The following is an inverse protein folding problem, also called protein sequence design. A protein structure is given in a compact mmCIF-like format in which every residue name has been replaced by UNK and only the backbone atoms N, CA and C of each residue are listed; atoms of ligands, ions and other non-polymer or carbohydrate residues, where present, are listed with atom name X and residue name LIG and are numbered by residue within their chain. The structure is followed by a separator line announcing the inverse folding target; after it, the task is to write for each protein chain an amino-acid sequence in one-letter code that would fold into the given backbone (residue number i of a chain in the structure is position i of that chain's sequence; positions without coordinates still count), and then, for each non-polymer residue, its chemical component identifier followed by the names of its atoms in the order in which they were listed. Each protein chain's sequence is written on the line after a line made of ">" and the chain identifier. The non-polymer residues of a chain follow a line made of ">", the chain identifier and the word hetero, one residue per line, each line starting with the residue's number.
data_IF_218851211866
#
_entry.id   IF_218851211866
#
_cell.length_a   1.000
_cell.length_b   1.000
_cell.length_c   1.000
_cell.angle_alpha   90.00
_cell.angle_beta   90.00
_cell.angle_gamma   90.00
#
_symmetry.space_group_name_H-M   'P 1'
#
loop_
_entity.id
_entity.type
_entity.pdbx_description
1 polymer ?
#
# COMPACT_ATOMS: atom_id res chain seq x y z
N UNK A 1 3.32 -3.67 21.12
CA UNK A 1 4.12 -3.96 19.89
C UNK A 1 5.67 -4.15 19.66
N UNK A 2 5.92 -5.00 19.88
CA UNK A 2 7.23 -5.21 19.58
C UNK A 2 7.48 -4.24 18.29
N UNK A 3 8.78 -3.08 18.06
CA UNK A 3 9.15 -2.50 17.27
C UNK A 3 10.02 -3.73 16.89
N UNK A 4 10.64 -3.47 15.35
CA UNK A 4 12.00 -3.55 14.34
C UNK A 4 13.04 -3.91 15.48
N UNK A 5 13.40 -2.70 15.35
CA UNK A 5 14.87 -2.65 16.54
C UNK A 5 15.22 -3.29 17.40
N UNK A 6 13.79 -3.33 18.27
CA UNK A 6 13.90 -4.49 19.72
C UNK A 6 14.18 -5.65 18.98
N UNK A 7 13.60 -6.04 17.41
CA UNK A 7 13.61 -7.45 17.29
C UNK A 7 14.93 -7.77 16.60
N UNK A 8 15.95 -6.54 16.41
CA UNK A 8 17.25 -6.80 15.73
C UNK A 8 18.16 -6.57 16.30
N UNK A 9 17.98 -5.88 18.21
CA UNK A 9 18.58 -6.09 19.38
C UNK A 9 18.54 -7.80 19.72
N UNK A 10 17.78 -8.00 19.90
CA UNK A 10 17.46 -9.42 20.82
C UNK A 10 18.08 -10.52 19.04
N UNK A 11 18.07 -10.58 17.81
CA UNK A 11 18.50 -11.42 17.22
C UNK A 11 20.28 -11.24 17.27
N UNK A 12 20.99 -9.93 17.47
CA UNK A 12 21.77 -9.90 17.76
C UNK A 12 22.36 -10.20 18.46
N UNK A 13 22.15 -9.79 19.55
CA UNK A 13 22.21 -10.96 21.05
C UNK A 13 22.40 -12.28 20.91
N UNK A 14 21.49 -12.99 20.19
CA UNK A 14 20.93 -14.25 20.32
C UNK A 14 22.24 -15.04 19.56
N UNK A 15 22.37 -14.24 18.67
CA UNK A 15 23.84 -15.01 17.40
C UNK A 15 24.81 -15.08 17.86
N UNK A 16 25.44 -13.66 18.83
CA UNK A 16 26.33 -14.31 19.34
C UNK A 16 27.08 -14.56 20.55
N UNK A 17 25.50 -15.12 21.51
CA UNK A 17 25.95 -16.08 22.70
C UNK A 17 25.45 -17.38 22.43
N UNK A 18 24.45 -17.35 21.13
CA UNK A 18 24.40 -19.15 20.96
C UNK A 18 25.46 -20.00 20.44
N UNK A 19 26.44 -19.54 19.49
CA UNK A 19 27.59 -20.52 18.98
C UNK A 19 28.33 -20.91 20.14
N UNK A 20 29.11 -20.12 21.92
CA UNK A 20 29.85 -20.46 22.69
C UNK A 20 29.24 -21.26 23.19
N UNK A 21 27.54 -21.10 23.55
CA UNK A 21 27.11 -22.32 24.51
C UNK A 21 27.14 -23.53 23.73
N UNK A 22 26.62 -23.51 22.43
CA UNK A 22 27.01 -25.63 21.73
C UNK A 22 28.15 -25.82 21.82
N UNK A 23 29.33 -24.74 21.74
CA UNK A 23 30.57 -25.17 22.17
C UNK A 23 31.11 -26.00 23.39
N UNK A 24 30.56 -25.23 24.88
CA UNK A 24 30.38 -25.10 25.75
C UNK A 24 29.72 -26.83 25.85
N UNK A 25 28.54 -27.15 25.25
CA UNK A 25 27.76 -28.78 25.59
C UNK A 25 29.01 -29.62 25.01
N UNK A 26 29.13 -29.33 23.52
CA UNK A 26 30.21 -30.55 22.71
C UNK A 26 31.58 -30.45 23.70
N UNK A 27 31.69 -29.04 23.87
CA UNK A 27 33.12 -29.68 24.96
C UNK A 27 32.59 -30.33 26.57
N UNK A 28 31.90 -30.24 26.81
CA UNK A 28 31.79 -30.80 27.84
C UNK A 28 31.41 -32.72 27.88
N UNK A 29 30.60 -32.22 26.83
CA UNK A 29 30.29 -34.02 26.44
C UNK A 29 31.69 -34.92 25.79
N UNK A 30 32.26 -34.26 24.69
CA UNK A 30 34.06 -34.68 24.73
C UNK A 30 34.47 -35.16 25.83
N UNK A 31 34.71 -34.34 26.88
CA UNK A 31 35.30 -34.20 28.30
C UNK A 31 35.01 -35.65 29.27
N UNK A 32 33.85 -35.50 29.30
CA UNK A 32 32.48 -36.75 29.94
C UNK A 32 33.54 -37.75 29.07
N UNK A 33 33.52 -37.98 27.74
CA UNK A 33 33.70 -39.38 27.22
C UNK A 33 34.89 -39.26 27.19
N UNK A 34 35.89 -38.30 27.09
CA UNK A 34 37.05 -38.42 26.69
C UNK A 34 37.87 -38.89 28.33
N UNK A 35 37.42 -38.57 29.23
CA UNK A 35 38.26 -38.60 30.96
C UNK A 35 37.46 -39.76 31.44
N UNK A 36 38.30 -40.83 31.67
CA UNK A 36 38.08 -42.39 32.59
C UNK A 36 37.52 -42.50 33.57
N UNK A 37 37.79 -41.45 34.65
CA UNK A 37 37.15 -41.39 35.62
C UNK A 37 35.92 -41.09 36.06
N UNK A 38 35.88 -40.05 35.33
CA UNK A 38 33.89 -39.44 34.90
C UNK A 38 33.14 -40.80 34.26
N UNK A 39 33.58 -41.49 33.40
CA UNK A 39 33.33 -42.86 32.74
C UNK A 39 32.62 -43.64 34.07
N UNK A 40 32.97 -43.76 35.44
CA UNK A 40 32.25 -44.25 36.57
C UNK A 40 31.08 -43.73 36.76
N UNK A 41 31.01 -42.20 36.41
CA UNK A 41 29.78 -41.46 36.91
C UNK A 41 28.71 -41.98 36.14
N UNK A 42 28.72 -42.65 34.54
CA UNK A 42 28.10 -43.18 33.44
C UNK A 42 27.43 -43.95 33.74
N UNK A 43 27.22 -44.71 34.78
CA UNK A 43 26.42 -45.95 35.17
C UNK A 43 25.74 -45.24 35.83
N UNK A 44 24.82 -43.70 35.95
CA UNK A 44 24.24 -42.97 36.26
C UNK A 44 23.93 -42.16 34.93
N UNK A 45 23.39 -42.59 33.88
CA UNK A 45 22.85 -42.28 32.69
C UNK A 45 22.19 -40.71 32.28
N UNK A 46 21.66 -40.20 33.56
CA UNK A 46 20.98 -38.61 34.05
C UNK A 46 21.83 -37.64 33.91
N UNK A 47 23.37 -37.69 34.05
CA UNK A 47 24.15 -36.07 33.52
C UNK A 47 24.52 -35.82 32.02
N UNK A 48 24.37 -37.42 31.22
CA UNK A 48 24.26 -36.94 29.61
C UNK A 48 23.10 -36.90 28.88
N UNK A 49 22.26 -37.68 29.62
CA UNK A 49 20.76 -37.38 29.15
C UNK A 49 19.94 -35.70 29.61
N UNK A 50 20.74 -35.30 29.82
CA UNK A 50 19.97 -34.05 30.46
C UNK A 50 20.94 -32.99 29.53
N UNK A 51 22.54 -33.29 29.33
CA UNK A 51 23.22 -32.59 28.02
C UNK A 51 22.46 -32.52 27.03
N UNK A 52 22.21 -34.11 26.01
CA UNK A 52 21.88 -34.14 25.09
C UNK A 52 20.63 -33.26 25.28
N UNK A 53 19.19 -33.68 25.75
CA UNK A 53 18.33 -32.45 26.00
C UNK A 53 18.47 -31.70 25.92
N UNK A 54 19.41 -30.78 27.00
CA UNK A 54 19.78 -29.05 27.14
C UNK A 54 20.44 -29.15 25.90
N UNK A 55 21.29 -29.52 24.93
CA UNK A 55 21.63 -29.13 23.65
C UNK A 55 20.80 -29.45 22.36
N UNK A 56 19.66 -30.55 23.13
CA UNK A 56 18.63 -30.84 21.50
C UNK A 56 17.80 -29.02 21.54
N UNK A 57 17.08 -29.02 23.30
CA UNK A 57 16.47 -27.73 22.88
C UNK A 57 17.10 -25.99 22.63
N UNK A 58 18.85 -26.20 22.86
CA UNK A 58 19.22 -25.33 22.22
C UNK A 58 18.95 -25.13 20.88
N UNK A 59 19.49 -26.29 19.95
CA UNK A 59 19.31 -25.98 18.84
C UNK A 59 18.09 -26.01 17.90
N UNK A 60 17.04 -26.81 18.91
CA UNK A 60 15.66 -26.33 18.22
C UNK A 60 15.22 -24.81 18.52
N UNK A 61 15.24 -24.45 19.33
CA UNK A 61 14.92 -23.24 20.26
C UNK A 61 15.67 -22.14 19.40
N UNK A 62 17.19 -22.26 18.56
CA UNK A 62 17.66 -21.50 17.68
C UNK A 62 16.82 -21.48 16.80
N UNK A 63 16.48 -22.76 15.89
CA UNK A 63 15.96 -23.25 14.70
C UNK A 63 14.39 -22.31 14.50
N UNK A 64 13.86 -22.34 15.98
CA UNK A 64 12.50 -21.65 16.01
C UNK A 64 12.58 -20.04 16.15
N UNK A 65 13.17 -19.82 16.29
CA UNK A 65 13.90 -18.30 16.98
C UNK A 65 14.52 -17.55 15.30
N UNK A 66 14.96 -18.57 15.31
CA UNK A 66 15.97 -17.71 13.55
C UNK A 66 14.35 -17.84 12.15
N UNK A 67 13.79 -18.47 12.57
CA UNK A 67 12.44 -18.92 11.80
C UNK A 67 11.58 -17.36 11.75
N UNK A 68 11.29 -17.61 13.12
CA UNK A 68 10.69 -16.11 14.09
C UNK A 68 11.17 -14.97 13.33
N UNK A 69 12.26 -14.69 13.93
CA UNK A 69 12.91 -13.45 13.07
C UNK A 69 13.07 -13.24 11.63
N UNK A 70 13.46 -14.11 11.02
CA UNK A 70 13.24 -14.09 9.29
C UNK A 70 11.93 -13.78 8.77
N UNK A 71 10.82 -14.56 9.35
CA UNK A 71 9.50 -14.21 9.00
C UNK A 71 8.61 -13.39 9.47
N UNK A 72 8.88 -13.67 11.14
CA UNK A 72 7.89 -12.39 11.87
C UNK A 72 6.90 -13.27 12.70
N UNK A 73 6.87 -14.89 12.02
CA UNK A 73 5.65 -15.19 12.86
C UNK A 73 6.49 -16.91 13.16
N UNK A 74 6.26 -17.58 14.12
CA UNK A 74 6.53 -19.06 14.26
C UNK A 74 5.65 -20.22 13.39
N UNK A 75 6.72 -20.83 12.76
CA UNK A 75 5.65 -21.94 12.10
C UNK A 75 5.31 -23.34 13.06
N UNK A 76 3.87 -23.83 12.64
CA UNK A 76 3.09 -23.99 11.52
C UNK A 76 2.21 -22.91 11.73
N UNK A 77 2.09 -21.52 10.59
CA UNK A 77 1.39 -20.97 10.67
C UNK A 77 -0.09 -21.49 10.64
N UNK A 78 -0.76 -21.40 11.89
CA UNK A 78 -2.63 -21.33 11.82
C UNK A 78 -3.40 -20.56 11.50
N UNK A 79 -3.42 -20.63 10.11
CA UNK A 79 -4.19 -19.60 9.59
C UNK A 79 -5.53 -19.16 10.19
N UNK A 80 -6.08 -19.58 11.30
CA UNK A 80 -7.00 -18.70 12.37
C UNK A 80 -6.49 -17.53 12.87
N UNK A 81 -4.88 -17.40 12.63
CA UNK A 81 -4.44 -16.25 13.84
C UNK A 81 -4.13 -15.29 13.01
N UNK A 82 -5.15 -14.25 11.92
CA UNK A 82 -4.01 -13.34 11.18
C UNK A 82 -3.91 -12.02 12.09
N UNK A 83 -2.48 -11.32 12.10
CA UNK A 83 -2.48 -9.85 12.71
C UNK A 83 -3.37 -8.89 12.50
N UNK A 84 -3.22 -8.39 13.84
CA UNK A 84 -4.32 -6.90 13.32
C UNK A 84 -4.16 -6.10 12.20
N UNK A 85 -2.92 -6.32 11.75
CA UNK A 85 -1.80 -5.27 11.15
C UNK A 85 -2.50 -6.08 9.32
N UNK A 86 -2.71 -7.29 9.39
CA UNK A 86 -2.90 -8.14 8.19
C UNK A 86 -3.86 -7.75 7.57
N UNK A 87 -4.94 -8.02 8.91
CA UNK A 87 -6.49 -8.12 8.93
C UNK A 87 -7.13 -6.40 8.36
N UNK A 88 -6.65 -5.48 8.95
CA UNK A 88 -6.48 -4.84 8.72
C UNK A 88 -6.08 -4.00 6.96
N UNK A 89 -5.02 -4.39 6.16
CA UNK A 89 -4.60 -4.63 4.55
C UNK A 89 -5.80 -5.65 4.44
N UNK A 90 -6.08 -6.99 4.30
CA UNK A 90 -7.03 -7.57 3.80
C UNK A 90 -8.53 -6.36 3.91
N UNK A 91 -8.99 -5.90 4.68
CA UNK A 91 -10.23 -5.29 4.92
C UNK A 91 -10.10 -4.37 3.72
N UNK A 92 -8.82 -3.44 3.66
CA UNK A 92 -8.60 -2.88 3.36
C UNK A 92 -8.87 -2.72 1.49
N UNK A 93 -7.73 -3.99 1.60
CA UNK A 93 -7.78 -4.43 -0.21
C UNK A 93 -9.88 -4.62 -0.52
N UNK A 94 -10.35 -5.33 0.22
CA UNK A 94 -11.58 -5.72 -0.35
C UNK A 94 -12.43 -4.91 -0.10
N UNK A 95 -12.45 -4.14 0.38
CA UNK A 95 -13.29 -2.07 0.49
C UNK A 95 -12.75 -1.85 -1.16
N UNK A 96 -11.33 -1.61 -1.24
CA UNK A 96 -11.22 -1.00 -2.28
C UNK A 96 -11.66 -1.42 -3.71
N UNK A 97 -11.72 -2.96 -3.90
CA UNK A 97 -12.08 -4.14 -4.85
C UNK A 97 -14.12 -4.02 -4.82
N UNK A 98 -14.06 -3.58 -3.57
CA UNK A 98 -16.14 -3.36 -3.69
C UNK A 98 -15.94 -1.79 -4.43
N UNK A 99 -15.61 -0.84 -4.07
CA UNK A 99 -15.57 0.82 -4.61
C UNK A 99 -15.08 0.80 -6.12
N UNK A 100 -14.04 0.08 -6.32
CA UNK A 100 -13.46 0.15 -8.26
C UNK A 100 -15.24 -0.77 -8.83
N UNK A 101 -15.65 -1.73 -8.42
CA UNK A 101 -16.51 -2.33 -8.65
C UNK A 101 -18.19 -1.70 -8.80
N UNK A 102 -18.53 -0.65 -7.83
CA UNK A 102 -19.42 0.26 -7.89
C UNK A 102 -19.58 1.47 -8.75
N UNK A 103 -17.93 2.14 -8.54
CA UNK A 103 -17.70 2.90 -9.88
C UNK A 103 -17.73 2.24 -10.92
N UNK A 104 -16.96 1.06 -11.40
CA UNK A 104 -17.67 0.82 -12.86
C UNK A 104 -18.97 0.45 -12.97
N UNK A 105 -19.82 0.60 -12.52
CA UNK A 105 -21.75 0.18 -12.92
C UNK A 105 -22.04 1.46 -12.99
N UNK A 106 -21.34 2.16 -11.71
CA UNK A 106 -21.79 3.80 -12.04
C UNK A 106 -21.79 4.00 -13.63
N UNK A 107 -20.64 4.24 -13.93
CA UNK A 107 -20.01 4.52 -15.30
C UNK A 107 -20.70 3.96 -16.37
N UNK A 108 -20.80 2.42 -16.13
CA UNK A 108 -21.69 1.89 -17.32
C UNK A 108 -22.73 2.55 -17.42
N UNK A 109 -23.93 2.60 -16.11
CA UNK A 109 -24.77 3.31 -16.69
C UNK A 109 -25.04 4.22 -17.27
N UNK A 110 -24.13 5.19 -16.54
CA UNK A 110 -23.93 6.94 -17.24
C UNK A 110 -23.72 7.07 -18.85
N UNK A 111 -22.79 5.94 -19.43
CA UNK A 111 -22.59 5.74 -20.65
C UNK A 111 -23.71 5.24 -21.31
N UNK A 112 -24.28 4.19 -20.55
CA UNK A 112 -25.95 3.58 -21.22
C UNK A 112 -27.12 5.01 -20.99
N UNK A 113 -26.83 6.07 -20.32
CA UNK A 113 -27.97 7.05 -20.14
C UNK A 113 -27.57 7.90 -21.58
N UNK A 114 -26.27 8.59 -21.53
CA UNK A 114 -25.49 9.50 -22.24
C UNK A 114 -26.09 9.23 -23.66
N UNK A 115 -25.59 7.74 -24.49
CA UNK A 115 -25.78 7.47 -25.48
C UNK A 115 -27.71 7.43 -25.49
N UNK A 116 -28.52 7.27 -24.89
CA UNK A 116 -30.30 7.00 -24.98
C UNK A 116 -30.53 8.98 -25.14
N UNK A 117 -29.85 10.02 -24.37
CA UNK A 117 -29.71 10.91 -24.33
C UNK A 117 -29.55 12.03 -25.63
N UNK A 118 -28.80 11.70 -26.52
CA UNK A 118 -27.83 11.81 -27.79
C UNK A 118 -28.73 11.45 -29.01
N UNK A 119 -29.56 10.58 -28.61
CA UNK A 119 -30.72 10.28 -29.84
C UNK A 119 -32.15 11.11 -29.27
N UNK A 120 -32.12 11.41 -28.57
CA UNK A 120 -33.46 12.23 -28.20
C UNK A 120 -33.35 13.91 -28.13
N UNK A 121 -32.62 14.10 -29.38
CA UNK A 121 -32.59 16.05 -29.38
C UNK A 121 -34.15 16.21 -29.69
N UNK A 122 -35.21 16.56 -29.15
CA UNK A 122 -36.39 16.96 -29.26
C UNK A 122 -36.44 18.61 -29.10
N UNK A 123 -36.40 19.05 -30.70
CA UNK A 123 -36.27 20.40 -30.37
C UNK A 123 -37.84 20.71 -31.34
N UNK A 124 -38.45 21.40 -29.73
CA UNK A 124 -39.56 22.46 -29.64
C UNK A 124 -39.51 23.58 -30.15
N UNK A 125 -40.59 23.63 -31.24
CA UNK A 125 -40.76 25.16 -32.13
C UNK A 125 -41.54 25.81 -30.71
N UNK A 126 -40.93 26.80 -30.08
CA UNK A 126 -41.37 27.84 -29.24
C UNK A 126 -42.37 28.84 -29.44
N UNK A 127 -42.39 29.41 -28.59
CA UNK A 127 -43.79 30.52 -29.58
C UNK A 127 -43.06 31.75 -29.81
N UNK A 128 -44.08 32.71 -30.32
CA UNK A 128 -43.24 33.77 -31.48
C UNK A 128 -42.95 34.65 -30.46
N UNK A 129 -43.84 34.80 -29.61
CA UNK A 129 -42.88 35.79 -28.41
C UNK A 129 -42.01 35.47 -27.74
N UNK A 130 -41.21 33.92 -27.64
CA UNK A 130 -39.67 33.82 -27.57
C UNK A 130 -38.83 33.98 -28.49
N UNK A 131 -39.24 33.87 -30.07
CA UNK A 131 -38.46 34.29 -30.51
C UNK A 131 -37.97 35.94 -30.99
N UNK A 132 -39.36 36.40 -30.69
CA UNK A 132 -38.99 37.98 -30.40
C UNK A 132 -38.03 38.42 -29.07
N UNK A 133 -38.70 37.96 -27.88
CA UNK A 133 -37.47 38.08 -27.05
C UNK A 133 -35.85 37.96 -27.34
N UNK A 134 -35.82 36.74 -27.96
CA UNK A 134 -34.28 36.31 -28.38
C UNK A 134 -33.97 37.45 -29.72
N UNK A 135 -34.62 37.41 -31.10
CA UNK A 135 -33.96 39.12 -31.45
C UNK A 135 -33.87 39.87 -31.08
N UNK A 136 -34.33 40.68 -29.78
CA UNK A 136 -34.48 41.63 -29.25
C UNK A 136 -33.02 41.76 -28.44
N UNK A 137 -32.61 40.38 -27.47
CA UNK A 137 -31.63 40.08 -26.99
C UNK A 137 -30.33 40.00 -27.80
N UNK A 138 -30.28 39.28 -28.98
CA UNK A 138 -29.68 39.48 -29.81
C UNK A 138 -29.14 41.10 -30.53
N UNK A 139 -30.20 41.59 -30.87
CA UNK A 139 -29.91 42.93 -31.19
C UNK A 139 -29.35 44.21 -30.39
N UNK A 140 -30.15 43.86 -28.55
CA UNK A 140 -29.48 44.28 -27.22
C UNK A 140 -28.18 44.25 -27.75
N UNK A 141 -27.51 42.71 -27.88
CA UNK A 141 -26.10 42.30 -27.46
C UNK A 141 -25.34 42.84 -28.47
N UNK A 142 -25.67 42.97 -29.55
CA UNK A 142 -24.86 43.42 -30.90
C UNK A 142 -24.57 44.79 -30.80
N UNK A 143 -25.86 45.63 -30.68
CA UNK A 143 -25.70 47.17 -30.13
C UNK A 143 -24.92 47.66 -29.12
N UNK A 144 -24.73 47.07 -28.23
CA UNK A 144 -23.62 47.49 -27.41
C UNK A 144 -22.65 47.89 -27.84
N UNK A 145 -22.58 49.28 -27.91
CA UNK A 145 -21.15 49.51 -28.16
C UNK A 145 -19.77 48.65 -27.68
N UNK A 146 -19.81 48.73 -26.18
CA UNK A 146 -18.91 47.73 -25.47
C UNK A 146 -19.07 46.09 -25.57
N UNK A 147 -19.76 45.59 -26.50
CA UNK A 147 -19.39 44.34 -26.99
C UNK A 147 -18.80 43.99 -28.64
N UNK A 148 -19.03 45.67 -29.32
CA UNK A 148 -17.65 45.70 -30.62
C UNK A 148 -16.63 46.21 -30.50
N UNK A 149 -16.57 46.92 -29.11
CA UNK A 149 -14.81 47.09 -28.37
C UNK A 149 -14.07 45.93 -28.04
N UNK A 150 -15.25 44.95 -27.02
CA UNK A 150 -14.47 44.23 -26.68
C UNK A 150 -14.02 42.85 -28.41
N UNK A 151 -14.94 42.87 -29.18
CA UNK A 151 -14.75 42.45 -30.08
C UNK A 151 -13.32 42.82 -31.03
N UNK A 152 -13.05 44.11 -31.00
CA UNK A 152 -12.14 45.17 -31.82
C UNK A 152 -10.89 44.88 -31.04
N UNK A 153 -10.85 44.99 -29.76
CA UNK A 153 -9.90 44.31 -28.52
C UNK A 153 -9.11 43.33 -28.57
N UNK A 154 -10.07 42.18 -29.08
CA UNK A 154 -9.72 40.67 -29.12
C UNK A 154 -9.28 40.75 -30.17
N UNK A 155 -9.37 41.07 -31.48
CA UNK A 155 -9.11 40.71 -32.60
C UNK A 155 -7.59 41.84 -33.16
N UNK A 156 -7.19 42.84 -32.38
CA UNK A 156 -6.05 43.59 -32.23
C UNK A 156 -5.16 42.75 -31.04
N UNK A 157 -5.61 41.94 -30.12
CA UNK A 157 -4.97 40.75 -29.01
C UNK A 157 -4.09 39.58 -30.43
N UNK A 158 -5.49 39.10 -31.46
CA UNK A 158 -5.40 38.12 -32.04
C UNK A 158 -4.11 37.96 -33.15
N UNK A 159 -4.20 39.88 -33.60
CA UNK A 159 -3.19 39.80 -34.05
C UNK A 159 -1.64 40.06 -33.94
N UNK A 160 -1.77 40.08 -32.87
CA UNK A 160 -0.44 39.75 -32.00
C UNK A 160 0.29 38.33 -32.37
N UNK A 161 1.35 38.32 -33.13
CA UNK A 161 1.79 37.29 -32.77
C UNK A 161 1.80 36.03 -31.36
N UNK A 162 1.62 34.80 -31.54
CA UNK A 162 1.02 33.68 -30.30
C UNK A 162 2.83 33.81 -29.56
N UNK A 163 3.65 33.87 -29.92
CA UNK A 163 4.93 34.12 -28.98
C UNK A 163 5.28 35.35 -27.81
N UNK A 164 4.83 36.67 -28.94
CA UNK A 164 4.26 37.73 -27.85
C UNK A 164 2.94 37.57 -26.92
N UNK A 165 2.27 36.87 -26.82
CA UNK A 165 1.25 36.31 -26.26
C UNK A 165 1.41 35.52 -25.13
N UNK A 166 1.78 34.67 -25.03
CA UNK A 166 2.58 33.46 -24.24
C UNK A 166 3.68 34.14 -23.38
N UNK A 167 4.19 35.14 -23.40
CA UNK A 167 5.17 35.62 -22.69
C UNK A 167 4.51 36.60 -21.48
N UNK A 168 3.42 37.01 -21.95
CA UNK A 168 2.56 38.25 -21.19
C UNK A 168 1.68 37.15 -20.42
N UNK A 169 1.19 36.09 -20.28
CA UNK A 169 0.74 35.30 -19.57
C UNK A 169 1.51 34.93 -18.43
N UNK A 170 2.75 34.73 -18.81
CA UNK A 170 3.83 33.76 -18.01
C UNK A 170 4.29 34.57 -17.14
N UNK A 171 4.55 35.64 -17.31
CA UNK A 171 4.84 37.11 -16.44
C UNK A 171 6.27 37.41 -16.49
N UNK A 172 6.99 37.42 -17.55
CA UNK A 172 8.41 37.66 -17.86
C UNK A 172 8.70 39.14 -18.42
#
# INVERSE_FOLDING_TARGET
>A
METVETRRMKFGIFMTLQPPSIICYLASIHYILTHRGTRQALHHHGPLVLLFVGLFTVIFDLSMILDFLRTGFVTPRNEGYCSPAERRKRLQNLISSLYDNEIAKVLRKNEEDDERVEDTKEYHEGLDELQTARCWIAEYSLSMQRAKEHIEKLKEYVAIPEVYRTANIQGL
#
